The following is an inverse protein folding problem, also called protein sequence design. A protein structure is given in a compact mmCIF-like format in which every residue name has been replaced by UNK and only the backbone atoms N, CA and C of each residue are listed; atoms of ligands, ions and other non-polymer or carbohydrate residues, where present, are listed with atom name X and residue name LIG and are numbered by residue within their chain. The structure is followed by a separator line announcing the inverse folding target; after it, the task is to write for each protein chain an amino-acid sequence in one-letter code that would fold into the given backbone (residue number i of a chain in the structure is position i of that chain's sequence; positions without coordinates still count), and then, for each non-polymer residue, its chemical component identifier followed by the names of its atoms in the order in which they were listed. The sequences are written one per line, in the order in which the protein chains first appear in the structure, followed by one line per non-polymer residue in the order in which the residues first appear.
data_IF_271212395590
#
_entry.id   IF_271212395590
#
_cell.length_a   1.000
_cell.length_b   1.000
_cell.length_c   1.000
_cell.angle_alpha   90.00
_cell.angle_beta   90.00
_cell.angle_gamma   90.00
#
_symmetry.space_group_name_H-M   'P 1'
#
loop_
_entity.id
_entity.type
_entity.pdbx_description
1 polymer ?
#
# COMPACT_ATOMS: atom_id res chain seq x y z
N UNK A 1 -2.99 -5.27 15.70
CA UNK A 1 -1.60 -5.09 15.12
C UNK A 1 -0.88 -5.10 13.50
N UNK A 2 -0.88 -4.01 12.89
CA UNK A 2 -0.10 -3.85 11.74
C UNK A 2 1.28 -5.00 11.33
N UNK A 3 1.30 -5.50 10.15
CA UNK A 3 2.56 -6.28 9.82
C UNK A 3 3.48 -5.14 8.83
N UNK A 4 4.55 -4.92 9.30
CA UNK A 4 5.34 -4.39 8.50
C UNK A 4 5.05 -4.59 7.01
N UNK A 5 5.73 -6.45 7.29
CA UNK A 5 6.28 -6.95 5.86
C UNK A 5 4.97 -6.65 4.80
N UNK A 6 3.72 -6.79 5.62
CA UNK A 6 2.54 -6.41 4.55
C UNK A 6 2.04 -5.25 3.88
N UNK A 7 2.24 -4.45 4.72
CA UNK A 7 2.69 -2.84 4.51
C UNK A 7 3.43 -2.26 3.53
N UNK A 8 4.71 -2.69 3.75
CA UNK A 8 5.76 -2.57 2.74
C UNK A 8 5.53 -3.17 1.74
N UNK A 9 5.08 -4.41 1.24
CA UNK A 9 4.62 -5.16 -0.01
C UNK A 9 3.67 -4.35 -0.59
N UNK A 10 2.23 -3.87 -0.03
CA UNK A 10 1.22 -3.30 -0.28
C UNK A 10 1.48 -1.57 -1.18
N UNK A 11 2.74 -1.31 -0.05
CA UNK A 11 3.00 0.28 -0.71
C UNK A 11 3.84 0.02 -2.09
N UNK A 12 4.58 -0.80 -1.91
CA UNK A 12 5.46 -0.88 -2.85
C UNK A 12 4.86 -1.38 -4.78
N UNK A 13 3.24 -2.06 -4.23
CA UNK A 13 2.93 -2.65 -5.23
C UNK A 13 1.54 -1.79 -5.80
N UNK A 14 1.78 -0.59 -4.68
CA UNK A 14 0.98 1.11 -5.37
C UNK A 14 1.51 1.78 -5.70
N UNK A 15 2.72 1.98 -5.30
CA UNK A 15 3.64 2.71 -5.75
C UNK A 15 4.01 2.61 -7.40
N UNK A 16 4.31 1.28 -7.31
CA UNK A 16 4.56 0.56 -8.69
C UNK A 16 3.61 0.32 -9.42
N UNK A 17 2.28 0.48 -9.57
CA UNK A 17 1.56 0.34 -10.38
C UNK A 17 1.00 -1.48 -10.36
N UNK A 18 1.12 -2.31 -9.75
CA UNK A 18 1.08 -3.48 -10.11
C UNK A 18 -0.41 -3.77 -9.72
N UNK A 19 -0.42 -5.03 -9.90
CA UNK A 19 -2.07 -5.35 -10.16
C UNK A 19 -2.03 -5.88 -8.27
N UNK A 20 -3.84 -5.85 -8.08
CA UNK A 20 -4.47 -6.47 -6.75
C UNK A 20 -4.74 -8.24 -7.52
N UNK A 21 -4.08 -8.61 -6.83
CA UNK A 21 -4.78 -9.93 -6.68
C UNK A 21 -5.71 -10.81 -7.03
N UNK A 22 -6.60 -10.17 -6.54
CA UNK A 22 -8.24 -10.34 -6.62
C UNK A 22 -8.87 -10.65 -7.35
N UNK A 23 -8.76 -8.84 -7.94
CA UNK A 23 -9.37 -8.47 -9.14
C UNK A 23 -8.42 -7.96 -10.16
N UNK A 24 -7.68 -8.49 -10.46
CA UNK A 24 -6.54 -8.04 -11.75
C UNK A 24 -6.47 -6.88 -11.68
N UNK A 25 -7.48 -5.80 -11.30
CA UNK A 25 -6.74 -4.51 -11.70
C UNK A 25 -5.51 -3.25 -10.93
N UNK A 26 -5.27 -2.20 -11.22
CA UNK A 26 -4.42 -1.72 -10.37
C UNK A 26 -4.83 -1.82 -9.11
N UNK A 27 -3.82 -2.21 -8.36
CA UNK A 27 -3.73 -2.29 -6.58
C UNK A 27 -3.74 -0.79 -6.22
N UNK A 28 -4.80 -0.31 -5.88
CA UNK A 28 -4.73 1.42 -4.97
C UNK A 28 -5.15 1.20 -3.47
N UNK A 29 -5.18 2.03 -2.94
CA UNK A 29 -5.49 2.53 -1.64
C UNK A 29 -6.96 1.71 -1.39
N UNK A 30 -7.24 2.52 -1.59
CA UNK A 30 -8.76 2.32 -1.90
C UNK A 30 -9.07 0.38 -1.32
N UNK A 31 -8.29 -0.17 -2.07
CA UNK A 31 -8.39 -2.02 -2.02
C UNK A 31 -8.06 -2.44 -0.69
N UNK A 32 -7.46 -1.90 0.54
CA UNK A 32 -6.93 -2.05 1.53
C UNK A 32 -8.45 -1.56 2.27
N UNK A 33 -8.66 -2.61 2.87
CA UNK A 33 -10.25 -2.11 3.43
C UNK A 33 -10.05 -2.04 5.03
N UNK A 34 -9.16 -2.69 5.43
CA UNK A 34 -8.52 -2.68 7.02
C UNK A 34 -7.89 -1.22 7.37
N UNK A 35 -8.23 -0.18 8.00
CA UNK A 35 -8.19 1.33 8.42
C UNK A 35 -6.84 1.01 9.06
N UNK A 36 -6.23 0.13 9.83
CA UNK A 36 -4.51 0.22 10.48
C UNK A 36 -3.92 0.05 9.29
N UNK A 37 -4.12 -0.82 8.55
CA UNK A 37 -3.29 -1.29 7.52
C UNK A 37 -3.19 0.08 6.31
N UNK A 38 -4.52 0.89 6.07
CA UNK A 38 -4.89 1.59 4.79
C UNK A 38 -3.97 2.97 5.61
N UNK A 39 -3.59 3.39 6.57
CA UNK A 39 -2.98 4.44 7.41
C UNK A 39 -1.60 4.19 7.16
N UNK A 40 -0.95 3.06 7.95
CA UNK A 40 0.32 2.31 7.72
C UNK A 40 0.95 2.36 6.43
N UNK A 41 0.30 2.24 5.03
CA UNK A 41 0.57 2.07 4.08
C UNK A 41 0.44 3.67 3.20
N UNK A 42 -0.44 4.51 3.54
CA UNK A 42 -0.56 5.94 3.42
C UNK A 42 1.38 6.83 4.05
N UNK A 43 1.01 6.17 5.29
CA UNK A 43 2.58 7.17 6.00
C UNK A 43 4.00 6.04 5.31
N UNK A 44 3.92 5.04 5.18
CA UNK A 44 5.06 4.53 4.19
C UNK A 44 5.43 5.10 2.77
N UNK A 45 4.13 5.70 1.94
CA UNK A 45 4.26 5.82 0.69
C UNK A 45 4.76 7.62 0.93
N UNK A 46 3.82 8.10 1.73
CA UNK A 46 4.80 9.75 1.93
C UNK A 46 5.91 9.87 2.49
N UNK A 47 6.03 9.06 3.11
CA UNK A 47 7.57 8.93 3.92
C UNK A 47 8.72 8.37 2.79
N UNK A 48 8.70 8.09 1.48
CA UNK A 48 9.09 7.67 0.53
C UNK A 48 9.06 8.27 -0.53
N UNK A 49 8.07 8.88 -0.54
CA UNK A 49 7.77 10.15 -1.65
C UNK A 49 8.22 11.12 -1.37
N UNK A 50 8.14 12.07 -0.14
CA UNK A 50 9.14 13.28 0.12
C UNK A 50 10.70 13.36 -0.05
N UNK A 51 11.10 12.34 -1.03
CA UNK A 51 12.45 12.37 -1.52
C UNK A 51 13.07 12.70 -2.74
N UNK A 52 11.73 13.50 -3.34
CA UNK A 52 12.23 13.18 -5.02
C UNK A 52 11.66 15.25 -4.89
#
# INVERSE_FOLDING_TARGET
MVNPIVVRVAAERIMNGGLNPKTGQTYVIDDITNPDYQAAVEDYILANTEGI
#
